data_IF_714783304545
#
_entry.id   IF_714783304545
#
_cell.length_a   1.000
_cell.length_b   1.000
_cell.length_c   1.000
_cell.angle_alpha   90.00
_cell.angle_beta   90.00
_cell.angle_gamma   90.00
#
_symmetry.space_group_name_H-M   'P 1'
#
loop_
_entity.id
_entity.type
_entity.pdbx_description
1 polymer ?
#
# COMPACT_ATOMS: atom_id res chain seq x y z
N UNK A 1 8.73 -2.07 -8.31
CA UNK A 1 7.41 -1.34 -7.26
C UNK A 1 6.66 -1.80 -6.76
N UNK A 2 5.54 -2.01 -7.93
CA UNK A 2 4.50 -3.01 -7.87
C UNK A 2 4.30 -4.12 -6.76
N UNK A 3 5.15 -4.98 -7.12
CA UNK A 3 5.65 -6.31 -6.57
C UNK A 3 5.88 -6.22 -5.63
N UNK A 4 6.92 -5.21 -4.99
CA UNK A 4 8.00 -5.17 -3.91
C UNK A 4 6.43 -4.81 -2.55
N UNK A 5 5.16 -3.98 -3.25
CA UNK A 5 4.43 -3.45 -2.33
C UNK A 5 3.24 -4.51 -2.24
N UNK A 6 2.92 -5.38 -3.53
CA UNK A 6 2.45 -6.66 -3.34
C UNK A 6 2.10 -7.60 -2.16
N UNK A 7 4.07 -7.66 -2.83
CA UNK A 7 4.34 -9.01 -1.24
C UNK A 7 3.98 -8.18 0.30
N UNK A 8 4.02 -6.96 0.19
CA UNK A 8 4.45 -5.93 1.20
C UNK A 8 2.90 -6.23 1.94
N UNK A 9 2.12 -6.03 1.47
CA UNK A 9 0.78 -5.70 1.60
C UNK A 9 0.07 -7.63 1.97
N UNK A 10 0.48 -8.50 1.27
CA UNK A 10 0.38 -9.66 1.39
C UNK A 10 0.80 -10.48 2.77
N UNK A 11 1.72 -9.89 3.51
CA UNK A 11 2.76 -10.41 4.38
C UNK A 11 1.75 -9.56 5.64
N UNK A 12 1.71 -7.88 5.59
CA UNK A 12 0.87 -7.05 6.47
C UNK A 12 -0.76 -7.73 7.01
N UNK A 13 -1.16 -8.29 5.45
CA UNK A 13 -2.88 -8.97 5.92
C UNK A 13 -2.61 -10.10 6.20
N UNK A 14 -1.37 -11.06 6.49
CA UNK A 14 -1.65 -12.26 6.32
C UNK A 14 -2.56 -13.40 4.92
N UNK A 15 -2.59 -12.58 3.73
CA UNK A 15 -3.16 -12.70 2.20
C UNK A 15 -2.31 -13.64 1.43
N UNK A 16 -2.40 -14.64 0.47
CA UNK A 16 -1.62 -14.88 -0.53
C UNK A 16 -1.31 -13.52 -1.04
N UNK A 17 -0.74 -13.73 -2.20
CA UNK A 17 -0.04 -12.75 -2.96
C UNK A 17 -0.78 -13.05 -3.93
N UNK A 18 -1.35 -13.62 -4.86
CA UNK A 18 -2.40 -14.06 -5.69
C UNK A 18 -3.74 -13.05 -5.52
N UNK A 19 -4.22 -13.02 -4.41
CA UNK A 19 -5.20 -11.97 -4.37
C UNK A 19 -4.77 -10.30 -4.01
N UNK A 20 -3.59 -10.27 -3.50
CA UNK A 20 -2.87 -8.65 -3.95
C UNK A 20 -2.68 -7.92 -5.00
N UNK A 21 -3.98 -8.01 -5.73
CA UNK A 21 -3.63 -7.45 -7.28
C UNK A 21 -3.96 -6.01 -7.35
N UNK A 22 -3.20 -5.32 -8.40
CA UNK A 22 -2.73 -4.07 -8.86
C UNK A 22 -4.04 -3.34 -8.40
N UNK A 23 -5.02 -4.06 -9.16
CA UNK A 23 -6.56 -3.06 -8.97
C UNK A 23 -7.62 -3.52 -7.39
N UNK A 24 -7.03 -4.39 -7.02
CA UNK A 24 -7.21 -5.14 -5.99
C UNK A 24 -7.74 -3.30 -4.53
N UNK A 25 -9.04 -3.40 -4.15
CA UNK A 25 -9.06 -2.16 -3.43
C UNK A 25 -8.47 -2.91 -1.97
N UNK A 26 -7.24 -1.80 -0.73
CA UNK A 26 -7.16 -2.49 0.00
C UNK A 26 -8.12 -2.49 1.32
N UNK A 27 -9.03 -1.83 1.21
CA UNK A 27 -9.92 -1.32 2.35
C UNK A 27 -11.26 -2.99 1.86
N UNK A 28 -11.84 -2.22 0.51
CA UNK A 28 -13.00 -3.19 0.30
C UNK A 28 -12.70 -4.72 -0.26
N UNK A 29 -11.37 -4.73 -0.74
CA UNK A 29 -11.11 -6.04 -1.15
C UNK A 29 -10.63 -6.75 -0.65
N UNK A 30 -9.49 -6.47 0.09
CA UNK A 30 -8.32 -6.79 0.77
C UNK A 30 -8.69 -6.71 2.82
N UNK A 31 -9.58 -6.14 2.83
CA UNK A 31 -10.02 -6.28 4.47
C UNK A 31 -9.32 -5.49 5.09
N UNK A 32 -8.28 -4.50 4.42
CA UNK A 32 -7.90 -3.96 5.55
C UNK A 32 -8.63 -2.98 6.26
N UNK A 33 -8.64 -2.18 7.49
CA UNK A 33 -8.98 -1.15 8.10
C UNK A 33 -8.46 0.13 7.90
N UNK A 34 -8.37 1.06 8.47
CA UNK A 34 -7.62 2.30 8.54
C UNK A 34 -6.89 1.79 9.22
N UNK A 35 -6.83 1.55 10.59
CA UNK A 35 -5.28 1.38 11.06
C UNK A 35 -4.61 0.20 10.61
N UNK A 36 -4.87 -0.74 9.92
CA UNK A 36 -4.11 -1.19 8.78
C UNK A 36 -3.14 -0.65 7.58
N UNK A 37 -4.04 0.16 7.62
CA UNK A 37 -3.70 0.98 6.16
C UNK A 37 -2.30 1.55 6.65
N UNK A 38 -2.58 2.77 7.84
CA UNK A 38 -1.49 3.26 8.50
C UNK A 38 -0.63 2.59 8.72
N UNK A 39 -0.71 1.52 9.31
CA UNK A 39 0.52 0.59 9.79
C UNK A 39 1.37 0.27 8.42
N UNK A 40 0.58 0.29 7.30
CA UNK A 40 1.30 -0.31 6.13
C UNK A 40 2.26 0.41 5.27
N UNK A 41 1.48 2.04 5.42
CA UNK A 41 2.46 3.31 5.38
C UNK A 41 3.17 3.42 5.82
N UNK A 42 3.33 3.55 7.29
CA UNK A 42 4.52 3.69 8.07
C UNK A 42 5.47 2.75 7.51
N UNK A 43 5.23 1.70 7.14
CA UNK A 43 6.45 0.72 7.25
C UNK A 43 7.01 0.66 5.34
N UNK A 44 6.21 1.18 4.60
CA UNK A 44 6.53 1.73 3.65
C UNK A 44 7.63 3.14 3.37
N UNK A 45 6.83 3.90 4.28
CA UNK A 45 8.00 5.17 4.49
C UNK A 45 9.47 4.39 4.91
N UNK A 46 9.59 4.20 6.12
CA UNK A 46 10.35 3.28 6.69
C UNK A 46 11.53 2.63 5.26
N UNK A 47 10.97 2.00 4.43
CA UNK A 47 11.63 0.69 3.30
C UNK A 47 11.78 1.95 2.18
N UNK A 48 11.36 2.85 2.19
CA UNK A 48 11.70 3.77 0.90
C UNK A 48 12.12 4.91 0.85
N UNK A 49 12.63 4.94 2.47
CA UNK A 49 12.92 6.33 2.96
C UNK A 49 12.46 7.72 2.71
N UNK A 50 10.98 8.08 2.75
CA UNK A 50 10.41 9.19 2.16
C UNK A 50 8.79 8.91 3.11
N UNK A 51 8.02 10.08 3.22
CA UNK A 51 6.93 10.18 4.03
C UNK A 51 5.87 10.87 3.18
N UNK A 52 4.72 9.77 3.54
CA UNK A 52 3.46 9.99 2.59
C UNK A 52 2.81 10.64 3.20
N UNK A 53 2.35 12.09 2.22
CA UNK A 53 1.60 13.15 2.90
C UNK A 53 0.00 12.72 3.27
N UNK A 54 -0.36 13.07 4.19
CA UNK A 54 -1.82 12.68 5.35
C UNK A 54 -3.21 12.92 3.76
N UNK A 55 -2.77 14.16 3.04
CA UNK A 55 -3.84 14.32 2.12
C UNK A 55 -3.56 13.34 1.10
N UNK A 56 -2.80 12.66 0.72
CA UNK A 56 -2.46 11.66 -0.53
C UNK A 56 -2.82 10.79 0.40
N UNK A 57 -3.15 9.89 1.56
CA UNK A 57 -3.54 8.94 1.66
C UNK A 57 -4.98 8.75 1.47
N UNK A 58 -5.75 9.77 1.66
CA UNK A 58 -7.06 9.84 1.32
C UNK A 58 -7.00 9.66 -0.25
N UNK A 59 -6.47 9.32 -1.13
CA UNK A 59 -6.68 8.81 -2.60
C UNK A 59 -5.95 7.57 -2.99
N UNK A 60 -5.39 6.70 -1.67
CA UNK A 60 -4.79 5.49 -1.75
C UNK A 60 -5.68 4.53 -1.89
N UNK A 61 -6.57 3.92 -2.56
CA UNK A 61 -7.85 3.30 -2.67
C UNK A 61 -7.32 1.65 -3.14
N UNK A 62 -6.61 1.54 -4.45
CA UNK A 62 -6.21 0.13 -4.65
C UNK A 62 -4.43 0.14 -4.52
N UNK A 63 -4.13 -1.13 -4.84
CA UNK A 63 -2.60 -1.36 -5.01
C UNK A 63 -1.92 -0.68 -5.45
N UNK A 64 -2.24 -0.63 -6.72
CA UNK A 64 -1.69 0.11 -7.53
C UNK A 64 -1.62 1.60 -7.36
N UNK A 65 -2.86 2.37 -6.86
CA UNK A 65 -2.32 3.71 -6.30
C UNK A 65 -1.22 4.41 -4.83
N UNK A 66 -0.60 3.08 -4.73
CA UNK A 66 -0.25 3.13 -3.26
C UNK A 66 1.41 2.95 -4.12
N UNK A 67 1.47 1.96 -5.10
CA UNK A 67 2.93 2.06 -5.74
C UNK A 67 3.30 3.41 -6.63
N UNK A 68 2.21 3.84 -7.16
CA UNK A 68 2.11 5.09 -8.25
C UNK A 68 2.75 5.96 -7.05
N UNK A 69 1.91 6.34 -6.18
CA UNK A 69 2.29 7.49 -5.04
C UNK A 69 3.72 7.00 -4.55
N UNK A 70 4.34 6.23 -3.89
CA UNK A 70 5.55 5.85 -4.08
C UNK A 70 6.47 6.15 -5.00
N UNK A 71 6.30 5.52 -6.20
CA UNK A 71 7.24 6.00 -7.20
C UNK A 71 7.70 7.32 -7.68
N UNK A 72 6.58 8.10 -7.24
CA UNK A 72 6.40 9.51 -7.33
C UNK A 72 7.19 10.31 -6.22
N UNK A 73 6.90 9.96 -4.96
CA UNK A 73 8.19 9.83 -3.99
C UNK A 73 9.52 9.78 -3.91
N UNK A 74 9.62 8.65 -4.67
CA UNK A 74 11.30 8.09 -4.54
C UNK A 74 11.74 8.61 -5.85
N UNK A 75 11.09 9.20 -6.74
CA UNK A 75 12.06 9.81 -8.35
C UNK A 75 13.19 10.61 -7.33
#
# INVERSE_FOLDING_TARGET
MLEKIQEMLAEALNLPVEKVTADAKIVDDLGADSLDLVELLSRLEDEYGTVIPDEDVENLVTVADVAAELEKLTK
#
